data_IF_049179310088
#
_entry.id   IF_049179310088
#
_cell.length_a   1.000
_cell.length_b   1.000
_cell.length_c   1.000
_cell.angle_alpha   90.00
_cell.angle_beta   90.00
_cell.angle_gamma   90.00
#
_symmetry.space_group_name_H-M   'P 1'
#
loop_
_entity.id
_entity.type
_entity.pdbx_description
1 polymer ?
#
# COMPACT_ATOMS: atom_id res chain seq x y z
N UNK A 1 69.64 16.86 11.49
CA UNK A 1 69.54 15.61 11.23
C UNK A 1 67.97 14.89 11.54
N UNK A 2 67.04 15.08 10.43
CA UNK A 2 67.18 13.92 9.43
C UNK A 2 65.57 12.97 10.34
N UNK A 3 64.92 11.95 10.00
CA UNK A 3 64.37 11.93 8.91
C UNK A 3 62.93 11.23 9.09
N UNK A 4 61.37 11.65 8.78
CA UNK A 4 60.87 11.02 7.78
C UNK A 4 60.35 9.71 8.42
N UNK A 5 58.92 9.35 8.98
CA UNK A 5 58.30 7.93 7.91
C UNK A 5 56.88 8.77 7.37
N UNK A 6 56.38 9.26 6.09
CA UNK A 6 55.13 9.72 5.41
C UNK A 6 54.42 8.47 5.17
N UNK A 7 53.47 8.79 5.71
CA UNK A 7 52.31 8.11 4.75
C UNK A 7 51.01 9.63 4.53
N UNK A 8 50.76 9.25 3.40
CA UNK A 8 50.07 10.48 2.35
C UNK A 8 48.33 10.57 3.10
N UNK A 9 48.25 11.73 3.18
CA UNK A 9 46.20 12.44 3.03
C UNK A 9 45.86 11.62 1.51
N UNK A 10 45.10 11.57 1.72
CA UNK A 10 44.63 11.23 0.56
C UNK A 10 42.51 11.73 1.16
N UNK A 11 42.95 13.68 1.18
CA UNK A 11 41.32 14.39 1.10
C UNK A 11 40.32 13.88 0.16
N UNK A 12 38.86 13.14 0.44
CA UNK A 12 38.20 13.28 -0.63
C UNK A 12 37.39 13.59 0.18
N UNK A 13 36.80 15.56 0.26
CA UNK A 13 35.76 16.41 0.37
C UNK A 13 34.11 15.34 0.67
N UNK A 14 33.64 15.38 1.04
CA UNK A 14 32.00 15.34 1.20
C UNK A 14 31.89 16.39 2.40
N UNK A 15 31.01 17.66 1.79
CA UNK A 15 30.54 18.84 2.24
C UNK A 15 29.98 18.77 3.85
N UNK A 16 30.01 19.13 4.43
CA UNK A 16 29.47 19.56 6.14
C UNK A 16 28.33 20.64 6.10
N UNK A 17 27.25 20.39 6.36
CA UNK A 17 26.15 21.09 7.03
C UNK A 17 24.98 20.71 7.14
N UNK A 18 24.98 20.23 8.30
CA UNK A 18 24.70 20.77 9.73
C UNK A 18 24.36 20.46 11.12
N UNK A 19 25.47 19.95 11.60
CA UNK A 19 25.19 19.57 13.01
C UNK A 19 24.44 20.06 14.10
N UNK A 20 23.62 19.56 14.67
CA UNK A 20 22.96 20.69 15.83
C UNK A 20 23.47 19.55 17.04
N UNK A 21 23.69 20.25 18.34
CA UNK A 21 24.73 20.14 19.50
C UNK A 21 24.25 19.16 20.47
N UNK A 22 23.46 17.90 20.11
CA UNK A 22 23.15 17.03 21.02
C UNK A 22 23.21 15.44 20.64
N UNK A 23 23.51 15.16 19.57
CA UNK A 23 24.08 13.80 19.20
C UNK A 23 24.98 13.17 20.44
N UNK A 24 24.77 11.96 21.26
CA UNK A 24 25.60 11.29 21.87
C UNK A 24 25.87 9.81 20.86
N UNK A 25 27.90 10.12 20.50
CA UNK A 25 28.07 9.16 19.42
C UNK A 25 28.35 7.86 20.75
N UNK A 26 28.01 7.03 20.72
CA UNK A 26 28.57 5.79 21.68
C UNK A 26 29.22 4.77 20.00
N UNK A 27 30.64 4.99 20.55
CA UNK A 27 30.91 3.39 19.18
C UNK A 27 31.65 2.31 19.88
N UNK A 28 30.76 1.02 20.02
CA UNK A 28 31.56 -0.08 21.06
C UNK A 28 32.35 -0.48 20.24
N UNK A 29 33.62 -0.75 20.82
CA UNK A 29 34.83 -1.55 20.44
C UNK A 29 34.45 -2.95 19.81
N UNK A 30 34.60 -3.15 18.97
CA UNK A 30 34.42 -4.70 17.79
C UNK A 30 32.84 -4.68 16.76
N UNK A 31 32.10 -3.51 16.59
CA UNK A 31 31.64 -3.70 15.93
C UNK A 31 31.60 -2.27 13.82
N UNK A 32 31.54 -3.21 12.81
CA UNK A 32 32.20 -2.57 11.82
C UNK A 32 30.81 -1.10 11.85
N UNK A 33 30.92 -0.62 12.44
CA UNK A 33 30.38 1.08 11.57
C UNK A 33 29.53 1.32 13.24
N UNK A 34 29.49 2.91 13.83
CA UNK A 34 28.86 3.71 14.29
C UNK A 34 27.41 3.76 14.03
N UNK A 35 26.88 3.44 15.09
CA UNK A 35 25.16 3.78 15.00
C UNK A 35 24.39 5.08 15.53
N UNK A 36 24.02 5.87 14.90
CA UNK A 36 23.18 7.14 15.40
C UNK A 36 22.00 6.47 15.82
N UNK A 37 21.64 6.49 17.20
CA UNK A 37 20.59 6.50 17.39
C UNK A 37 19.35 7.63 17.30
N UNK A 38 19.02 8.23 16.56
CA UNK A 38 17.84 8.84 16.40
C UNK A 38 16.69 8.50 16.28
N UNK A 39 15.98 9.62 17.40
CA UNK A 39 14.91 9.67 18.27
C UNK A 39 13.52 9.37 17.59
N UNK A 40 13.89 9.06 15.71
CA UNK A 40 12.54 8.80 15.17
C UNK A 40 12.60 7.45 14.47
N UNK A 41 11.59 6.55 14.78
CA UNK A 41 12.21 5.05 14.19
C UNK A 41 12.06 5.45 12.58
N UNK A 42 12.63 6.00 12.13
CA UNK A 42 12.74 6.30 10.51
C UNK A 42 13.37 4.72 9.81
N UNK A 43 12.64 4.36 9.03
CA UNK A 43 13.12 2.84 8.72
C UNK A 43 13.94 3.47 7.52
N UNK A 44 15.36 2.60 7.63
CA UNK A 44 16.56 3.34 6.64
C UNK A 44 16.20 2.26 5.47
N UNK A 45 15.83 3.36 4.25
CA UNK A 45 15.80 2.45 2.85
C UNK A 45 17.29 1.73 2.60
N UNK A 46 16.43 0.43 2.90
CA UNK A 46 17.62 -0.69 1.75
C UNK A 46 17.27 -0.41 0.49
N UNK A 47 18.27 0.01 -0.17
CA UNK A 47 17.66 -0.96 -1.74
C UNK A 47 18.01 -2.32 -2.18
N UNK A 48 18.62 -2.96 -1.18
CA UNK A 48 18.46 -4.43 -1.36
C UNK A 48 17.53 -5.13 -0.32
N UNK A 49 16.77 -4.39 0.21
CA UNK A 49 15.75 -5.20 1.28
C UNK A 49 14.32 -5.12 1.35
N UNK A 50 13.81 -6.09 1.59
CA UNK A 50 12.20 -6.09 1.24
C UNK A 50 11.52 -5.00 1.32
N UNK A 51 10.71 -4.40 0.23
CA UNK A 51 9.78 -3.62 0.01
C UNK A 51 9.04 -3.07 1.10
N UNK A 52 9.68 -2.64 2.06
CA UNK A 52 8.94 -2.69 3.82
C UNK A 52 8.43 -0.63 3.98
N UNK A 53 7.42 -0.50 4.06
CA UNK A 53 7.52 0.48 4.50
C UNK A 53 6.11 0.89 5.73
N UNK A 54 5.91 0.28 5.99
CA UNK A 54 4.83 -0.65 7.56
C UNK A 54 5.85 0.18 8.52
N UNK A 55 5.07 0.89 9.25
CA UNK A 55 6.11 1.46 10.60
C UNK A 55 4.88 1.35 11.45
N UNK A 56 5.25 1.25 13.22
CA UNK A 56 4.62 1.13 14.17
C UNK A 56 4.62 2.69 14.54
N UNK A 57 3.00 2.63 14.86
CA UNK A 57 2.83 3.87 15.23
C UNK A 57 2.30 3.72 16.55
N UNK A 58 2.74 3.79 17.85
CA UNK A 58 2.11 3.36 18.81
C UNK A 58 1.62 2.10 18.99
N UNK A 59 0.15 1.34 18.98
CA UNK A 59 -0.27 0.59 18.89
C UNK A 59 -0.62 -0.22 17.77
N UNK A 60 -0.34 0.65 16.73
CA UNK A 60 -0.63 0.02 15.35
C UNK A 60 -0.09 0.52 14.45
N UNK A 61 0.19 -0.51 13.44
CA UNK A 61 0.79 -0.61 12.53
C UNK A 61 0.25 0.05 10.87
N UNK A 62 0.98 1.05 10.28
CA UNK A 62 0.78 1.38 8.76
C UNK A 62 0.31 0.14 8.29
N UNK A 63 -0.64 0.86 7.12
CA UNK A 63 -0.63 -0.65 6.31
C UNK A 63 0.51 -0.81 5.21
N UNK A 64 0.80 -1.60 5.32
CA UNK A 64 1.86 -2.05 4.14
C UNK A 64 1.91 -1.61 2.78
N UNK A 65 3.00 -1.61 2.07
CA UNK A 65 3.15 -1.28 0.74
C UNK A 65 4.00 -2.59 0.02
N UNK A 66 3.02 -2.86 -1.27
CA UNK A 66 3.50 -3.59 -2.16
C UNK A 66 3.65 -2.95 -3.19
N UNK A 67 4.03 -4.31 -4.66
CA UNK A 67 4.71 -3.73 -5.91
C UNK A 67 3.17 -3.33 -6.52
N UNK A 68 3.52 -2.55 -7.73
CA UNK A 68 1.89 -2.05 -8.17
C UNK A 68 1.55 -3.31 -9.42
N UNK A 69 2.36 -4.12 -9.36
CA UNK A 69 1.77 -4.80 -10.29
C UNK A 69 2.36 -4.57 -12.31
N UNK A 70 2.34 -5.30 -13.03
CA UNK A 70 2.31 -4.78 -14.08
C UNK A 70 1.49 -4.02 -14.98
N UNK A 71 -0.02 -4.40 -14.38
CA UNK A 71 -1.41 -4.15 -14.97
C UNK A 71 -2.18 -2.56 -14.72
N UNK A 72 -0.99 -1.96 -13.76
CA UNK A 72 -1.68 -0.78 -13.54
C UNK A 72 -2.19 0.63 -14.87
N UNK A 73 -3.56 1.07 -14.59
CA UNK A 73 -3.57 2.08 -16.00
C UNK A 73 -4.12 3.32 -14.99
N UNK A 74 -3.28 4.66 -15.61
CA UNK A 74 -3.70 5.73 -14.94
C UNK A 74 -5.06 6.44 -15.61
N UNK A 75 -5.44 7.39 -14.93
CA UNK A 75 -6.75 8.16 -15.52
C UNK A 75 -7.85 7.22 -15.89
N UNK A 76 -8.02 5.99 -14.59
CA UNK A 76 -9.69 5.50 -14.80
C UNK A 76 -10.63 6.42 -14.36
N UNK A 77 -11.80 5.93 -14.41
CA UNK A 77 -13.29 7.05 -14.63
C UNK A 77 -13.19 6.96 -13.11
N UNK A 78 -13.42 8.31 -12.31
CA UNK A 78 -13.73 8.79 -11.11
C UNK A 78 -14.95 8.45 -10.51
N UNK A 79 -15.44 8.04 -9.75
CA UNK A 79 -16.59 7.60 -8.70
C UNK A 79 -16.60 8.39 -7.42
N UNK A 80 -17.85 8.94 -7.47
CA UNK A 80 -17.80 9.60 -6.14
C UNK A 80 -18.38 8.53 -5.14
N UNK A 81 -18.11 8.56 -3.90
CA UNK A 81 -18.86 7.67 -3.09
C UNK A 81 -20.08 8.75 -2.03
N UNK A 82 -21.07 8.06 -1.85
CA UNK A 82 -22.23 8.66 -1.17
C UNK A 82 -22.21 8.32 0.22
N UNK A 83 -22.35 9.57 1.30
CA UNK A 83 -22.07 8.92 2.28
C UNK A 83 -23.97 9.44 3.20
N UNK A 84 -23.64 8.49 3.95
CA UNK A 84 -25.08 8.29 4.94
C UNK A 84 -26.17 7.35 4.18
N UNK A 85 -27.45 7.68 4.74
CA UNK A 85 -28.61 6.58 4.31
C UNK A 85 -28.73 6.18 3.09
N UNK A 86 -28.63 7.05 2.31
CA UNK A 86 -28.40 6.78 0.60
C UNK A 86 -27.64 7.40 -0.28
N UNK A 87 -26.69 6.79 0.38
CA UNK A 87 -25.23 6.58 0.22
C UNK A 87 -25.33 5.82 -1.06
N UNK A 88 -24.66 6.06 -2.42
CA UNK A 88 -24.26 5.20 -3.79
C UNK A 88 -22.85 4.64 -2.84
N UNK A 89 -22.89 3.32 -3.17
CA UNK A 89 -21.83 2.51 -3.13
C UNK A 89 -21.11 2.02 -5.23
N UNK A 90 -20.32 2.67 -4.94
CA UNK A 90 -19.90 2.54 -6.67
C UNK A 90 -19.25 0.98 -6.91
N UNK A 91 -19.54 0.77 -8.57
CA UNK A 91 -19.38 -0.62 -8.74
C UNK A 91 -18.47 -0.07 -9.27
N UNK A 92 -17.08 -1.05 -9.57
CA UNK A 92 -15.65 -1.45 -10.14
C UNK A 92 -15.72 -2.35 -11.31
N UNK A 93 -15.88 -3.91 -11.18
CA UNK A 93 -16.60 -4.36 -12.30
C UNK A 93 -17.66 -4.93 -11.83
N UNK A 94 -18.59 -5.32 -13.02
CA UNK A 94 -19.81 -5.31 -12.98
C UNK A 94 -20.03 -6.75 -12.57
N UNK A 95 -21.29 -6.65 -11.42
CA UNK A 95 -21.80 -7.74 -10.73
C UNK A 95 -22.98 -8.55 -11.68
N UNK A 96 -22.82 -9.83 -11.83
CA UNK A 96 -23.79 -10.82 -12.43
C UNK A 96 -24.22 -11.90 -11.43
N UNK A 97 -25.58 -12.94 -12.26
CA UNK A 97 -26.04 -13.81 -11.44
C UNK A 97 -24.77 -15.02 -11.61
N UNK A 98 -23.50 -14.69 -12.38
CA UNK A 98 -22.53 -16.28 -13.05
C UNK A 98 -21.81 -15.78 -11.70
N UNK A 99 -21.34 -14.50 -11.35
CA UNK A 99 -20.41 -14.58 -10.39
C UNK A 99 -20.88 -14.20 -9.01
N UNK A 100 -19.28 -14.34 -7.99
CA UNK A 100 -19.60 -13.80 -6.60
C UNK A 100 -19.11 -12.55 -6.14
N UNK A 101 -20.08 -11.59 -5.94
CA UNK A 101 -20.10 -10.11 -5.49
C UNK A 101 -19.24 -10.09 -4.26
N UNK A 102 -18.38 -9.08 -4.35
CA UNK A 102 -17.56 -8.25 -3.11
C UNK A 102 -17.81 -7.08 -2.70
N UNK A 103 -17.92 -6.60 -1.32
CA UNK A 103 -18.31 -5.46 -1.15
C UNK A 103 -17.11 -5.36 -0.19
N UNK A 104 -16.45 -3.78 -0.04
CA UNK A 104 -14.99 -4.03 0.34
C UNK A 104 -15.47 -2.37 1.13
N UNK A 105 -15.17 -2.17 2.91
CA UNK A 105 -15.66 -1.20 3.18
C UNK A 105 -14.04 -1.00 3.95
N UNK A 106 -13.94 0.69 4.28
CA UNK A 106 -12.97 1.03 5.09
C UNK A 106 -13.04 2.43 5.84
N UNK A 107 -12.02 2.50 5.95
CA UNK A 107 -11.74 4.06 6.63
C UNK A 107 -10.17 4.55 5.80
N UNK A 108 -9.87 5.05 5.37
CA UNK A 108 -8.42 6.14 4.91
C UNK A 108 -7.95 6.97 6.26
N UNK A 109 -6.88 6.60 7.04
CA UNK A 109 -6.41 6.98 8.24
C UNK A 109 -5.01 7.24 8.17
N UNK A 110 -4.94 8.77 8.45
CA UNK A 110 -2.99 9.07 9.19
C UNK A 110 -2.99 9.03 10.10
N UNK A 111 -1.31 8.80 10.38
CA UNK A 111 -0.84 8.74 11.53
C UNK A 111 -0.29 10.16 12.30
N UNK A 112 -0.88 10.80 13.25
CA UNK A 112 -0.23 11.67 13.85
C UNK A 112 0.51 11.93 15.47
N UNK A 113 0.83 12.48 15.70
CA UNK A 113 1.69 12.22 16.90
C UNK A 113 1.14 12.12 18.04
N UNK A 114 -0.62 12.75 17.90
CA UNK A 114 -1.35 12.39 18.94
C UNK A 114 -2.45 11.15 18.85
N UNK A 115 -2.49 10.63 17.75
CA UNK A 115 -3.14 9.62 16.73
C UNK A 115 -2.41 8.45 16.34
N UNK A 116 -1.89 7.79 17.50
CA UNK A 116 -0.99 6.27 16.47
C UNK A 116 -1.35 5.77 15.69
N UNK A 117 -3.01 5.89 15.81
CA UNK A 117 -3.94 4.48 15.02
C UNK A 117 -4.56 5.63 13.78
N UNK A 118 -4.14 7.08 13.70
CA UNK A 118 -4.43 7.84 12.61
C UNK A 118 -5.67 8.56 12.94
N UNK A 119 -6.36 9.51 12.00
CA UNK A 119 -7.09 10.13 12.20
C UNK A 119 -7.65 9.93 10.88
N UNK A 120 -9.19 9.76 10.34
CA UNK A 120 -9.91 9.48 9.43
C UNK A 120 -9.17 10.64 8.38
N UNK A 121 -9.30 10.59 6.90
CA UNK A 121 -8.10 11.66 6.26
C UNK A 121 -9.25 11.60 4.81
N UNK A 122 -9.56 12.48 4.09
CA UNK A 122 -9.64 12.69 2.50
C UNK A 122 -8.99 12.32 1.56
N UNK A 123 -9.39 11.20 1.05
CA UNK A 123 -8.34 10.66 0.18
C UNK A 123 -9.00 9.82 -1.58
N UNK A 124 -8.03 10.04 -2.48
CA UNK A 124 -8.07 9.24 -3.77
C UNK A 124 -7.79 7.83 -3.48
N UNK A 125 -8.39 6.93 -3.89
CA UNK A 125 -8.58 5.46 -3.84
C UNK A 125 -8.40 4.86 -5.55
N UNK A 126 -7.23 4.86 -6.42
CA UNK A 126 -7.25 4.13 -7.74
C UNK A 126 -7.59 2.85 -7.07
N UNK A 127 -8.47 1.59 -7.87
CA UNK A 127 -8.66 1.04 -7.58
C UNK A 127 -8.85 -0.20 -8.58
N UNK A 128 -8.14 -1.20 -8.85
CA UNK A 128 -8.29 -2.15 -10.05
C UNK A 128 -7.94 -4.00 -9.90
N UNK A 129 -8.47 -4.37 -10.48
CA UNK A 129 -8.31 -6.26 -10.32
C UNK A 129 -8.48 -6.97 -11.28
N UNK A 130 -8.18 -8.34 -11.27
CA UNK A 130 -8.68 -9.03 -12.44
C UNK A 130 -10.19 -9.43 -12.51
N UNK A 131 -11.20 -9.43 -14.06
CA UNK A 131 -12.78 -10.34 -14.15
C UNK A 131 -11.77 -11.33 -13.67
N UNK A 132 -13.37 -12.24 -13.26
CA UNK A 132 -13.58 -13.32 -12.48
C UNK A 132 -12.87 -14.30 -13.09
N UNK A 133 -12.43 -14.08 -14.39
CA UNK A 133 -11.55 -15.33 -14.78
C UNK A 133 -10.21 -15.17 -15.15
N UNK A 134 -9.81 -13.57 -14.19
CA UNK A 134 -7.80 -13.77 -13.85
C UNK A 134 -7.86 -12.89 -15.06
N UNK A 135 -8.71 -12.46 -15.62
CA UNK A 135 -8.11 -11.22 -17.23
C UNK A 135 -7.62 -10.13 -16.64
N UNK A 136 -6.90 -9.21 -16.95
CA UNK A 136 -6.63 -7.63 -17.29
C UNK A 136 -6.73 -7.14 -18.49
N UNK A 137 -7.60 -5.98 -18.58
CA UNK A 137 -7.53 -5.56 -19.85
C UNK A 137 -7.00 -4.29 -20.03
N UNK A 138 -6.25 -4.10 -21.60
CA UNK A 138 -5.36 -3.43 -22.55
C UNK A 138 -5.12 -2.44 -21.32
N UNK A 139 -3.57 -1.96 -20.86
CA UNK A 139 -3.17 -0.86 -20.23
C UNK A 139 -2.53 0.61 -21.12
N UNK A 140 -2.85 0.03 -22.21
CA UNK A 140 -2.10 1.48 -23.19
C UNK A 140 -3.04 2.28 -22.80
N UNK A 141 -2.28 3.69 -22.85
CA UNK A 141 -3.09 4.99 -22.71
C UNK A 141 -4.18 5.09 -23.75
N UNK A 142 -3.83 4.70 -24.92
CA UNK A 142 -4.54 4.57 -26.42
C UNK A 142 -6.14 3.62 -26.21
N UNK A 143 -6.30 2.79 -25.66
CA UNK A 143 -7.17 2.43 -25.02
C UNK A 143 -8.50 2.28 -24.27
N UNK A 144 -8.96 2.50 -24.99
CA UNK A 144 -10.52 3.33 -23.70
C UNK A 144 -11.20 2.63 -22.98
N UNK A 145 -10.89 1.40 -22.62
CA UNK A 145 -11.59 0.19 -21.30
C UNK A 145 -11.10 0.85 -20.27
N UNK A 146 -11.84 0.70 -19.42
CA UNK A 146 -11.36 0.81 -17.41
C UNK A 146 -12.07 -0.66 -17.10
N UNK A 147 -12.17 -1.55 -17.92
CA UNK A 147 -12.97 -2.27 -16.97
C UNK A 147 -12.11 -3.25 -16.23
N UNK A 148 -13.14 -3.56 -14.47
CA UNK A 148 -12.68 -3.80 -13.58
C UNK A 148 -11.62 -2.21 -12.63
N UNK A 149 -11.54 -1.20 -13.35
CA UNK A 149 -10.89 -0.18 -12.70
C UNK A 149 -11.53 1.32 -12.59
N UNK A 150 -11.25 1.82 -11.59
CA UNK A 150 -11.80 3.05 -10.99
C UNK A 150 -11.19 3.45 -9.83
N UNK A 151 -11.73 5.34 -9.92
CA UNK A 151 -10.90 5.77 -8.85
C UNK A 151 -12.02 6.28 -8.06
N UNK A 152 -11.92 5.92 -6.81
CA UNK A 152 -12.66 6.56 -5.66
C UNK A 152 -12.15 7.63 -5.16
N UNK A 153 -13.32 8.84 -4.77
CA UNK A 153 -12.70 9.92 -3.30
C UNK A 153 -13.80 9.44 -2.87
N UNK A 154 -13.01 9.71 -0.81
CA UNK A 154 -13.75 10.01 -0.18
C UNK A 154 -14.08 11.18 0.33
N UNK A 155 -15.42 10.96 1.67
CA UNK A 155 -15.38 12.49 2.22
C UNK A 155 -14.07 12.36 3.35
N UNK A 156 -14.50 13.80 4.14
CA UNK A 156 -13.49 13.89 5.48
C UNK A 156 -13.83 12.69 6.56
N UNK A 157 -14.85 11.92 6.25
CA UNK A 157 -14.82 10.87 7.24
C UNK A 157 -13.27 9.80 7.08
N UNK A 158 -13.13 10.11 5.66
CA UNK A 158 -12.11 9.04 5.30
C UNK A 158 -12.90 7.51 4.89
N UNK A 159 -14.08 7.33 4.96
CA UNK A 159 -14.53 6.17 4.67
C UNK A 159 -14.50 5.69 3.26
N UNK A 160 -14.13 4.62 2.74
CA UNK A 160 -14.92 3.86 1.67
C UNK A 160 -15.52 2.94 1.58
N UNK A 161 -16.37 2.68 0.38
CA UNK A 161 -16.75 1.71 -0.08
C UNK A 161 -16.61 1.31 -1.16
N UNK A 162 -16.79 0.21 -1.95
CA UNK A 162 -17.44 -0.16 -3.28
C UNK A 162 -17.47 -1.55 -3.67
N UNK A 163 -18.34 -1.95 -4.42
CA UNK A 163 -19.02 -3.17 -4.87
C UNK A 163 -18.27 -3.65 -6.35
N UNK A 164 -18.01 -5.17 -5.94
CA UNK A 164 -16.96 -5.56 -7.54
C UNK A 164 -17.56 -7.23 -7.63
N UNK A 165 -16.96 -7.63 -8.24
CA UNK A 165 -16.96 -9.39 -8.75
C UNK A 165 -15.92 -10.02 -7.66
N UNK A 166 -15.58 -10.92 -7.26
CA UNK A 166 -14.91 -11.67 -6.56
C UNK A 166 -13.85 -11.83 -7.77
N UNK A 167 -12.42 -11.37 -7.77
CA UNK A 167 -11.22 -11.80 -8.71
C UNK A 167 -11.22 -12.72 -9.41
N UNK A 168 -10.99 -12.91 -10.53
CA UNK A 168 -10.12 -14.25 -10.50
C UNK A 168 -9.03 -14.76 -10.22
N UNK A 169 -8.58 -15.92 -9.91
CA UNK A 169 -7.38 -15.96 -9.79
C UNK A 169 -6.09 -15.95 -11.63
N UNK A 170 -4.59 -15.42 -11.35
CA UNK A 170 -4.08 -15.62 -12.50
C UNK A 170 -2.67 -15.92 -12.24
N UNK A 171 -2.37 -16.57 -13.16
CA UNK A 171 -1.18 -17.28 -13.58
C UNK A 171 0.34 -15.70 -13.98
N UNK A 172 1.10 -16.04 -13.54
CA UNK A 172 2.32 -14.63 -14.09
C UNK A 172 3.10 -15.47 -14.55
N UNK A 173 3.50 -15.68 -16.24
CA UNK A 173 5.01 -16.19 -16.31
C UNK A 173 6.02 -15.83 -15.78
N UNK A 174 5.99 -14.93 -15.86
CA UNK A 174 7.33 -13.62 -15.40
C UNK A 174 7.62 -14.18 -14.21
N UNK A 175 7.10 -14.85 -13.03
CA UNK A 175 7.77 -14.66 -11.50
C UNK A 175 7.10 -16.08 -11.28
N UNK A 176 6.43 -17.09 -12.63
CA UNK A 176 7.20 -18.79 -12.33
C UNK A 176 6.14 -19.31 -12.54
N UNK A 177 6.19 -20.67 -12.09
CA UNK A 177 4.93 -21.04 -12.54
C UNK A 177 4.17 -21.18 -11.05
N UNK A 178 2.78 -21.17 -11.05
CA UNK A 178 1.83 -20.66 -9.99
C UNK A 178 0.73 -20.10 -10.54
N UNK A 179 0.27 -19.76 -9.18
CA UNK A 179 -0.97 -18.84 -9.56
C UNK A 179 -0.53 -17.39 -8.34
N UNK A 180 -1.04 -15.87 -8.29
CA UNK A 180 -0.96 -15.34 -7.61
C UNK A 180 -2.06 -15.56 -6.76
N UNK A 181 -2.32 -15.24 -4.98
CA UNK A 181 -3.60 -15.48 -4.45
C UNK A 181 -4.73 -14.30 -4.91
N UNK A 182 -5.86 -14.31 -4.67
CA UNK A 182 -6.74 -13.44 -5.28
C UNK A 182 -6.22 -11.90 -4.53
N UNK A 183 -6.96 -11.17 -4.96
CA UNK A 183 -6.31 -9.50 -5.08
C UNK A 183 -7.18 -8.16 -5.20
N UNK A 184 -7.10 -7.17 -5.18
CA UNK A 184 -7.49 -6.26 -5.47
C UNK A 184 -6.48 -5.32 -5.02
N UNK A 185 -5.55 -4.64 -6.19
CA UNK A 185 -5.05 -3.36 -5.92
C UNK A 185 -5.99 -1.91 -5.77
N UNK A 186 -4.67 -1.56 -4.75
CA UNK A 186 -5.29 -0.31 -4.62
C UNK A 186 -4.28 0.80 -4.60
N UNK A 187 -4.11 2.10 -5.21
CA UNK A 187 -3.30 3.16 -4.37
C UNK A 187 -3.94 4.06 -3.95
N UNK A 188 -3.68 4.55 -2.61
CA UNK A 188 -4.28 5.40 -1.86
C UNK A 188 -3.45 6.76 -1.76
N UNK A 189 -3.95 8.13 -2.03
CA UNK A 189 -3.32 9.09 -2.32
C UNK A 189 -4.05 10.22 -1.20
N UNK A 190 -3.86 10.87 0.27
CA UNK A 190 -4.36 11.48 0.89
C UNK A 190 -4.49 12.89 0.21
N UNK A 191 -5.78 13.80 0.65
CA UNK A 191 -6.29 14.57 -0.30
C UNK A 191 -6.42 15.96 0.43
N UNK A 192 -6.39 17.29 0.66
CA UNK A 192 -7.21 18.20 1.24
C UNK A 192 -8.43 18.52 0.70
N UNK A 193 -9.55 19.28 0.91
CA UNK A 193 -10.56 20.04 0.93
C UNK A 193 -10.93 19.98 -0.87
N UNK A 194 -9.89 20.39 -1.48
CA UNK A 194 -9.98 20.61 -2.63
C UNK A 194 -9.41 19.28 -3.64
N UNK A 195 -9.39 18.39 -3.14
CA UNK A 195 -9.08 17.08 -3.99
C UNK A 195 -7.79 17.13 -4.29
N UNK A 196 -6.49 17.87 -3.73
CA UNK A 196 -5.08 18.23 -4.00
C UNK A 196 -4.31 16.95 -3.15
N UNK A 197 -4.15 16.02 -3.70
CA UNK A 197 -2.54 15.61 -2.65
C UNK A 197 -2.01 16.06 -2.30
N UNK A 198 -2.16 15.54 -0.57
CA UNK A 198 -1.31 16.23 0.24
C UNK A 198 -0.07 15.60 0.85
N UNK A 199 -0.17 14.69 0.47
CA UNK A 199 1.28 13.28 0.79
C UNK A 199 0.96 12.19 -0.03
N UNK A 200 2.43 11.52 0.19
CA UNK A 200 2.93 10.17 -0.15
C UNK A 200 1.66 9.36 -1.03
N UNK A 201 1.71 8.80 -1.93
CA UNK A 201 0.35 7.58 -2.34
C UNK A 201 1.37 6.25 -2.02
N UNK A 202 0.44 5.99 -1.23
CA UNK A 202 0.95 4.08 -1.15
C UNK A 202 0.04 3.15 -2.14
N UNK A 203 0.84 2.47 -2.39
CA UNK A 203 0.19 1.28 -3.08
C UNK A 203 0.19 -0.38 -2.39
N UNK A 204 -0.99 -0.62 -2.51
CA UNK A 204 -0.72 -2.30 -2.03
C UNK A 204 -2.38 -2.72 -2.60
N UNK A 205 -2.14 -4.11 -2.05
CA UNK A 205 -2.68 -5.38 -2.73
C UNK A 205 -3.57 -5.66 -1.46
N UNK A 206 -5.47 -5.41 -1.65
CA UNK A 206 -6.21 -6.10 -0.29
C UNK A 206 -6.37 -7.76 -0.78
N UNK A 207 -5.75 -8.49 -0.16
CA UNK A 207 -6.13 -10.37 -0.01
C UNK A 207 -7.01 -10.72 1.06
N UNK A 208 -7.24 -11.90 0.86
CA UNK A 208 -8.50 -12.45 1.01
C UNK A 208 -8.28 -13.76 2.07
N UNK A 209 -9.08 -13.53 3.45
CA UNK A 209 -8.28 -14.57 3.76
C UNK A 209 -8.51 -16.33 3.87
N UNK A 210 -7.65 -17.57 4.14
CA UNK A 210 -8.15 -18.59 3.60
C UNK A 210 -7.92 -18.83 1.76
N UNK A 211 -7.74 -18.08 1.14
CA UNK A 211 -6.66 -18.24 0.20
C UNK A 211 -5.67 -19.20 0.04
N UNK A 212 -5.89 -20.58 -0.92
CA UNK A 212 -4.92 -21.04 -0.52
C UNK A 212 -3.45 -20.90 -1.11
N UNK A 213 -3.83 -19.94 -2.12
CA UNK A 213 -2.25 -19.56 -2.88
C UNK A 213 -1.67 -18.41 -2.04
N UNK A 214 -2.02 -17.69 -0.41
CA UNK A 214 -1.39 -16.63 0.31
C UNK A 214 -0.10 -17.48 0.64
N UNK A 215 0.52 -16.02 1.02
CA UNK A 215 2.18 -16.44 1.75
C UNK A 215 2.62 -16.62 1.15
N UNK A 216 3.53 -18.42 1.48
CA UNK A 216 4.91 -19.02 0.62
C UNK A 216 4.36 -19.51 -0.84
N UNK A 217 2.69 -19.59 -0.84
CA UNK A 217 2.17 -20.51 -2.09
C UNK A 217 2.06 -19.37 -3.58
N UNK A 218 2.11 -18.02 -2.72
CA UNK A 218 1.77 -16.75 -4.06
C UNK A 218 3.10 -16.83 -4.92
N UNK A 219 2.61 -17.04 -6.32
CA UNK A 219 3.79 -16.69 -7.13
C UNK A 219 4.78 -15.78 -6.90
N UNK A 220 4.03 -14.37 -6.40
CA UNK A 220 4.89 -13.09 -6.46
C UNK A 220 5.32 -13.29 -4.35
N UNK A 221 6.59 -13.34 -4.25
CA UNK A 221 7.18 -13.49 -2.83
C UNK A 221 7.42 -11.87 -2.36
N UNK A 222 7.11 -10.95 -3.16
CA UNK A 222 7.54 -9.50 -3.05
C UNK A 222 6.10 -8.80 -2.42
N UNK A 223 5.35 -9.82 -2.78
CA UNK A 223 3.77 -9.45 -2.47
C UNK A 223 2.84 -9.52 -1.19
N UNK A 224 3.44 -10.10 -0.40
CA UNK A 224 3.31 -9.88 1.01
C UNK A 224 1.63 -10.58 1.22
N UNK A 225 1.19 -11.69 1.05
CA UNK A 225 0.17 -11.99 0.70
C UNK A 225 -0.14 -12.60 2.09
N UNK A 226 1.31 -12.85 3.04
CA UNK A 226 0.42 -13.15 4.57
C UNK A 226 0.64 -12.19 5.24
N UNK A 227 0.79 -10.42 4.81
CA UNK A 227 1.21 -9.40 5.66
C UNK A 227 -0.26 -8.88 6.21
N UNK A 228 -0.38 -9.46 7.64
CA UNK A 228 -1.56 -9.24 8.15
C UNK A 228 -2.25 -7.71 8.04
N UNK A 229 -1.64 -6.52 7.79
CA UNK A 229 -2.10 -5.38 7.38
C UNK A 229 -2.86 -5.38 6.06
N UNK A 230 -2.97 -6.50 5.11
CA UNK A 230 -3.06 -6.55 3.96
C UNK A 230 -4.45 -7.54 3.96
N UNK A 231 -4.77 -8.41 4.57
CA UNK A 231 -5.39 -9.40 4.95
C UNK A 231 -6.67 -8.96 5.17
N UNK A 232 -7.81 -9.16 4.58
CA UNK A 232 -9.16 -8.78 4.59
C UNK A 232 -10.03 -10.65 4.82
N UNK A 233 -10.65 -10.24 6.14
CA UNK A 233 -11.09 -11.31 6.66
C UNK A 233 -12.89 -11.04 5.60
N UNK A 234 -13.15 -12.31 5.08
CA UNK A 234 -14.30 -11.92 4.44
C UNK A 234 -15.94 -12.96 4.88
N UNK A 235 -16.55 -11.88 5.33
CA UNK A 235 -17.62 -12.63 5.60
C UNK A 235 -19.29 -12.97 4.80
N UNK A 236 -20.18 -13.39 4.49
CA UNK A 236 -21.12 -13.76 3.61
C UNK A 236 -22.38 -12.93 4.11
N UNK A 237 -22.57 -11.46 3.60
CA UNK A 237 -23.86 -10.61 3.87
C UNK A 237 -25.04 -11.17 3.87
N UNK A 238 -26.18 -11.26 3.27
CA UNK A 238 -27.39 -11.68 3.23
C UNK A 238 -27.93 -13.06 2.37
N UNK A 239 -26.81 -13.28 1.38
CA UNK A 239 -26.66 -14.46 0.27
C UNK A 239 -25.66 -15.26 0.27
N UNK A 240 -25.22 -16.23 0.15
CA UNK A 240 -24.03 -17.37 0.05
C UNK A 240 -22.73 -16.73 -1.08
N UNK A 241 -23.69 -15.96 -1.92
CA UNK A 241 -22.83 -15.25 -3.28
C UNK A 241 -22.07 -14.38 -3.01
N UNK A 242 -22.90 -13.23 -2.01
CA UNK A 242 -21.61 -12.21 -1.47
C UNK A 242 -21.15 -11.43 -0.47
N UNK A 243 -19.74 -11.56 -0.36
CA UNK A 243 -18.76 -11.68 0.46
C UNK A 243 -18.45 -9.59 1.10
N UNK A 244 -18.78 -9.45 2.07
CA UNK A 244 -18.78 -8.20 2.91
C UNK A 244 -16.76 -7.99 3.59
N UNK A 245 -16.18 -7.19 2.83
CA UNK A 245 -15.11 -7.33 3.46
C UNK A 245 -14.84 -5.90 4.42
N UNK A 246 -14.04 -6.12 5.31
CA UNK A 246 -13.42 -4.61 6.22
C UNK A 246 -12.56 -4.48 6.14
N UNK A 247 -11.80 -3.65 5.73
CA UNK A 247 -10.09 -2.54 5.43
C UNK A 247 -9.71 -1.69 5.67
N UNK A 248 -8.85 -1.12 7.04
CA UNK A 248 -9.06 0.01 7.40
C UNK A 248 -7.50 0.71 6.75
N UNK A 249 -7.32 1.73 6.14
CA UNK A 249 -6.21 1.69 5.17
C UNK A 249 -5.11 2.82 6.27
N UNK A 250 -4.27 2.54 6.64
CA UNK A 250 -3.38 3.39 7.87
C UNK A 250 -2.10 3.66 7.25
N UNK A 251 -2.40 5.12 6.94
CA UNK A 251 -1.25 6.03 6.19
C UNK A 251 -0.01 6.51 6.93
N UNK A 252 0.93 6.12 6.78
CA UNK A 252 2.50 7.07 7.65
C UNK A 252 2.37 8.75 7.54
N UNK A 253 3.12 9.30 8.17
CA UNK A 253 2.87 10.30 8.97
C UNK A 253 2.92 11.35 7.42
N UNK A 254 2.23 12.25 7.46
CA UNK A 254 2.19 13.59 6.30
C UNK A 254 3.08 14.75 6.66
N UNK A 255 4.42 14.38 5.99
CA UNK A 255 5.47 15.64 6.19
C UNK A 255 5.56 16.58 5.47
#
# INVERSE_FOLDING_TARGET
MIEDLVCCLVVLFVSVRTVRSQDFVSCFPGAPGCFVLDRVGLASYDPKGPFTCSQRSGACMTTQCVEEGPYYKTNAPIQMIGEGRNGFTPQICPNSVSNDRLIMNGTVRVVDANNPCGRPTRAMLDVWHADPEGNYTDIRPSAGDYKCRTRLITGDSGFYTYSTTMPGRYASPALGPGFRAVHVHVKVTPLDSNNKPIGRTLTLQQYFALDMYMGKNDVCTECRSDDPTLITHLQHSYDIKTFDGVHDILLAAIF
#
